data_IF_961669217116
#
_entry.id   IF_961669217116
#
_cell.length_a   1.000
_cell.length_b   1.000
_cell.length_c   1.000
_cell.angle_alpha   90.00
_cell.angle_beta   90.00
_cell.angle_gamma   90.00
#
_symmetry.space_group_name_H-M   'P 1'
#
loop_
_entity.id
_entity.type
_entity.pdbx_description
1 polymer ?
#
# COMPACT_ATOMS: atom_id res chain seq x y z
N UNK A 1 20.46 -55.78 -15.85
CA UNK A 1 20.77 -54.17 -15.75
C UNK A 1 19.85 -53.59 -16.37
N UNK A 2 19.09 -53.31 -15.72
CA UNK A 2 17.40 -53.20 -16.95
C UNK A 2 17.73 -51.14 -16.77
N UNK A 3 17.60 -50.64 -18.19
CA UNK A 3 17.94 -49.87 -18.85
C UNK A 3 16.10 -48.99 -18.74
N UNK A 4 15.75 -48.37 -17.15
CA UNK A 4 14.74 -47.98 -17.28
C UNK A 4 14.62 -46.80 -18.17
N UNK A 5 13.73 -47.25 -19.10
CA UNK A 5 13.53 -46.13 -20.56
C UNK A 5 13.14 -44.98 -20.26
N UNK A 6 13.51 -43.71 -20.97
CA UNK A 6 13.54 -42.38 -20.87
C UNK A 6 11.77 -42.21 -21.23
N UNK A 7 11.29 -42.47 -20.27
CA UNK A 7 9.19 -41.52 -21.15
C UNK A 7 9.50 -40.10 -20.82
N UNK A 8 9.19 -39.61 -22.21
CA UNK A 8 8.93 -37.75 -21.60
C UNK A 8 7.84 -37.66 -21.04
N UNK A 9 7.12 -38.87 -21.67
CA UNK A 9 5.29 -37.98 -21.25
C UNK A 9 5.42 -38.02 -19.65
N UNK A 10 5.91 -38.93 -19.05
CA UNK A 10 6.27 -38.39 -17.69
C UNK A 10 7.01 -37.47 -17.17
N UNK A 11 7.57 -36.87 -17.75
CA UNK A 11 8.30 -35.63 -17.37
C UNK A 11 7.56 -34.50 -17.35
N UNK A 12 6.92 -34.60 -18.86
CA UNK A 12 5.99 -33.68 -19.13
C UNK A 12 4.89 -33.48 -18.07
N UNK A 13 4.15 -34.51 -18.16
CA UNK A 13 2.87 -34.39 -16.85
C UNK A 13 3.52 -33.56 -15.40
N UNK A 14 4.75 -34.27 -14.79
CA UNK A 14 5.84 -33.84 -13.57
C UNK A 14 5.42 -32.50 -13.54
N UNK A 15 6.16 -31.71 -14.85
CA UNK A 15 6.74 -30.45 -15.01
C UNK A 15 5.19 -29.64 -14.86
N UNK A 16 4.03 -29.99 -15.84
CA UNK A 16 2.99 -29.32 -15.77
C UNK A 16 2.38 -29.44 -14.39
N UNK A 17 2.48 -30.12 -13.64
CA UNK A 17 2.24 -30.49 -11.69
C UNK A 17 3.00 -29.00 -11.33
N UNK A 18 4.19 -29.10 -11.53
CA UNK A 18 5.05 -28.41 -10.72
C UNK A 18 4.33 -26.87 -11.19
N UNK A 19 4.45 -26.32 -12.60
CA UNK A 19 3.73 -25.78 -13.06
C UNK A 19 2.33 -25.14 -12.43
N UNK A 20 1.48 -26.22 -12.25
CA UNK A 20 0.20 -25.72 -11.68
C UNK A 20 0.68 -25.28 -10.26
N UNK A 21 1.12 -26.13 -9.49
CA UNK A 21 1.63 -25.92 -7.93
C UNK A 21 1.94 -24.36 -7.63
N UNK A 22 2.72 -24.10 -8.52
CA UNK A 22 3.59 -22.34 -8.92
C UNK A 22 2.57 -21.66 -8.88
N UNK A 23 1.58 -21.88 -10.45
CA UNK A 23 0.71 -20.80 -10.49
C UNK A 23 -0.42 -20.55 -9.41
N UNK A 24 -0.69 -21.61 -8.25
CA UNK A 24 -1.87 -21.93 -7.37
C UNK A 24 -1.15 -21.33 -6.39
N UNK A 25 0.58 -21.05 -5.94
CA UNK A 25 0.69 -20.34 -4.59
C UNK A 25 1.10 -19.39 -5.10
N UNK A 26 1.10 -18.81 -6.15
CA UNK A 26 1.45 -17.30 -7.26
C UNK A 26 -0.07 -16.52 -6.58
N UNK A 27 -1.34 -17.32 -7.36
CA UNK A 27 -2.26 -16.68 -6.97
C UNK A 27 -3.28 -16.44 -5.60
N UNK A 28 -2.51 -17.72 -4.75
CA UNK A 28 -3.04 -17.44 -3.08
C UNK A 28 -2.25 -16.45 -2.59
N UNK A 29 -0.71 -15.98 -2.95
CA UNK A 29 -0.59 -14.96 -2.27
C UNK A 29 -1.20 -13.00 -3.43
N UNK A 30 -1.49 -13.47 -4.60
CA UNK A 30 -1.96 -12.37 -4.53
C UNK A 30 -3.12 -11.82 -4.24
N UNK A 31 -4.34 -13.11 -3.97
CA UNK A 31 -5.47 -12.96 -3.32
C UNK A 31 -4.88 -12.53 -1.62
N UNK A 32 -4.59 -13.13 -1.10
CA UNK A 32 -3.81 -12.58 0.27
C UNK A 32 -3.60 -11.27 0.18
N UNK A 33 -2.16 -10.60 -0.57
CA UNK A 33 -2.72 -9.15 -0.79
C UNK A 33 -3.42 -8.11 -1.59
N UNK A 34 -4.30 -8.98 -2.26
CA UNK A 34 -4.77 -8.15 -2.31
C UNK A 34 -6.34 -7.79 -1.84
N UNK A 35 -6.32 -9.08 -0.64
CA UNK A 35 -7.53 -8.51 0.58
C UNK A 35 -7.08 -7.58 1.50
N UNK A 36 -5.70 -7.71 1.45
CA UNK A 36 -4.77 -6.91 2.57
C UNK A 36 -4.76 -5.23 1.77
N UNK A 37 -4.97 -5.46 0.39
CA UNK A 37 -4.73 -4.15 -0.53
C UNK A 37 -6.90 -3.43 -0.75
N UNK A 38 -7.16 -4.66 -1.07
CA UNK A 38 -8.83 -3.83 -1.03
C UNK A 38 -9.64 -4.02 0.07
N UNK A 39 -9.51 -4.66 1.31
CA UNK A 39 -10.00 -3.93 2.72
C UNK A 39 -9.93 -2.07 2.80
N UNK A 40 -11.03 -1.64 3.16
CA UNK A 40 -11.40 -0.53 3.06
C UNK A 40 -10.10 0.57 4.05
N UNK A 41 -9.43 -0.26 4.88
CA UNK A 41 -8.43 0.13 5.61
C UNK A 41 -7.46 0.35 5.00
N UNK A 42 -7.33 -0.07 3.75
CA UNK A 42 -5.90 0.25 2.91
C UNK A 42 -5.51 1.72 2.98
N UNK A 43 -6.37 2.82 2.27
CA UNK A 43 -5.95 3.83 2.40
C UNK A 43 -5.59 4.64 3.38
N UNK A 44 -5.46 3.97 4.80
CA UNK A 44 -4.95 4.29 6.23
C UNK A 44 -3.85 3.72 6.16
N UNK A 45 -3.19 2.90 5.81
CA UNK A 45 -2.12 2.25 6.04
C UNK A 45 -1.09 3.11 4.99
N UNK A 46 -1.66 3.09 3.42
CA UNK A 46 -0.97 3.95 2.97
C UNK A 46 -1.06 4.87 3.07
N UNK A 47 -1.96 5.79 3.55
CA UNK A 47 -1.60 7.38 3.83
C UNK A 47 -0.75 7.62 5.14
N UNK A 48 -0.55 6.54 6.14
CA UNK A 48 0.24 6.83 7.84
C UNK A 48 1.93 6.37 6.79
N UNK A 49 1.74 5.13 5.92
CA UNK A 49 3.11 5.08 5.47
C UNK A 49 3.48 6.33 4.26
N UNK A 50 3.12 6.82 3.67
CA UNK A 50 3.24 8.06 2.66
C UNK A 50 3.75 9.14 4.28
N UNK A 51 2.67 9.35 5.17
CA UNK A 51 2.44 10.44 5.61
C UNK A 51 4.58 10.23 6.62
N UNK A 52 4.82 9.32 7.15
CA UNK A 52 6.33 9.10 7.56
C UNK A 52 7.21 9.20 6.56
N UNK A 53 6.93 8.37 5.44
CA UNK A 53 8.18 8.51 4.03
C UNK A 53 8.29 10.09 3.87
N UNK A 54 6.85 10.47 3.68
CA UNK A 54 6.73 11.21 2.41
C UNK A 54 6.08 13.08 2.82
N UNK A 55 5.58 12.68 4.50
CA UNK A 55 4.86 13.80 4.99
C UNK A 55 5.41 14.80 4.66
N UNK A 56 6.48 15.70 4.30
CA UNK A 56 7.30 16.56 3.86
C UNK A 56 6.89 17.35 2.63
N UNK A 57 7.14 16.30 1.75
CA UNK A 57 6.12 16.83 0.27
C UNK A 57 4.73 16.61 0.52
N UNK A 58 3.69 16.26 1.58
CA UNK A 58 2.63 16.34 1.64
C UNK A 58 1.89 14.97 0.45
N UNK A 59 2.27 14.20 0.05
CA UNK A 59 2.21 13.19 -0.80
C UNK A 59 1.07 12.11 -0.10
N UNK A 60 0.82 12.31 0.90
CA UNK A 60 -0.35 11.67 1.97
C UNK A 60 -1.90 11.96 1.62
N UNK A 61 -1.88 13.44 1.43
CA UNK A 61 -2.85 14.59 0.86
C UNK A 61 -3.16 14.20 -0.58
N UNK A 62 -2.16 13.90 -1.17
CA UNK A 62 -2.91 14.01 -2.65
C UNK A 62 -3.46 12.24 -2.53
N UNK A 63 -3.05 11.22 -2.18
CA UNK A 63 -4.13 10.16 -1.91
C UNK A 63 -5.27 9.99 -1.25
N UNK A 64 -5.43 11.59 -0.43
CA UNK A 64 -6.65 11.12 -0.18
C UNK A 64 -7.82 12.11 -1.06
N UNK A 65 -7.37 12.44 -1.98
CA UNK A 65 -7.89 14.07 -2.94
C UNK A 65 -7.60 15.07 -2.23
N UNK A 66 -6.97 15.17 -1.17
CA UNK A 66 -6.79 17.13 -0.90
C UNK A 66 -5.24 18.04 -1.73
N UNK A 67 -5.52 17.63 -3.41
CA UNK A 67 -4.35 18.26 -4.10
C UNK A 67 -3.88 19.82 -3.66
N UNK A 68 -5.24 20.06 -3.43
CA UNK A 68 -4.81 21.84 -2.95
C UNK A 68 -4.00 21.72 -2.15
N UNK A 69 -4.79 21.27 -0.58
CA UNK A 69 -3.62 21.08 0.59
C UNK A 69 -2.17 20.48 1.07
N UNK A 70 -2.39 19.25 -0.04
CA UNK A 70 -0.79 19.07 -0.53
C UNK A 70 -0.02 19.91 -1.29
N UNK A 71 -0.08 20.84 -1.90
CA UNK A 71 0.29 22.10 -2.53
C UNK A 71 0.79 22.60 -1.88
N UNK A 72 0.18 23.54 -0.79
CA UNK A 72 -0.05 24.56 0.30
C UNK A 72 0.98 23.90 1.25
N UNK A 73 0.98 22.49 2.14
CA UNK A 73 1.74 21.87 2.45
C UNK A 73 3.79 21.65 2.08
N UNK A 74 3.70 21.43 0.72
CA UNK A 74 5.07 21.55 -0.47
C UNK A 74 4.95 23.30 -0.07
N UNK A 75 4.64 23.96 -0.42
CA UNK A 75 4.90 25.49 -0.29
C UNK A 75 5.12 25.96 1.16
N UNK A 76 4.59 25.45 2.13
CA UNK A 76 5.14 25.88 3.53
C UNK A 76 6.41 25.08 3.52
N UNK A 77 6.68 23.59 3.21
CA UNK A 77 7.57 23.36 3.62
C UNK A 77 9.13 23.80 2.71
N UNK A 78 8.83 23.79 1.83
CA UNK A 78 9.70 24.85 1.07
C UNK A 78 10.08 26.46 1.96
N UNK A 79 8.86 27.24 2.40
CA UNK A 79 9.29 28.83 2.47
C UNK A 79 9.93 28.19 4.24
N UNK A 80 9.96 27.23 4.82
CA UNK A 80 10.23 26.89 6.41
C UNK A 80 11.49 25.87 6.12
N UNK A 81 12.49 25.94 5.17
CA UNK A 81 13.43 25.17 4.70
C UNK A 81 13.41 23.97 5.35
N UNK A 82 11.97 23.29 5.11
CA UNK A 82 12.08 21.71 5.49
C UNK A 82 11.45 21.60 7.16
N UNK A 83 10.91 22.08 7.27
CA UNK A 83 10.16 22.12 8.64
C UNK A 83 8.93 21.64 8.57
N UNK A 84 8.40 21.85 7.46
CA UNK A 84 7.15 21.79 7.28
C UNK A 84 6.55 19.78 7.47
N UNK A 85 8.12 19.47 7.17
CA UNK A 85 8.13 17.57 7.78
C UNK A 85 7.87 17.07 8.57
N UNK A 86 8.07 17.89 9.67
CA UNK A 86 7.42 17.19 10.98
C UNK A 86 5.81 17.42 10.99
N UNK A 87 4.91 18.10 10.40
CA UNK A 87 4.09 18.58 9.99
C UNK A 87 3.15 16.85 9.67
N UNK A 88 3.75 16.40 8.77
CA UNK A 88 3.40 15.38 7.48
C UNK A 88 4.04 13.99 8.40
N UNK A 89 4.96 14.37 9.56
CA UNK A 89 5.51 13.07 10.10
C UNK A 89 4.62 13.00 10.94
N UNK A 90 3.98 13.74 12.16
CA UNK A 90 3.10 13.68 12.79
C UNK A 90 1.53 13.29 12.14
N UNK A 91 1.12 13.48 11.26
CA UNK A 91 -0.02 13.16 10.82
C UNK A 91 0.26 11.95 10.04
N UNK A 92 0.90 11.27 9.25
CA UNK A 92 1.45 9.88 9.28
C UNK A 92 0.94 9.31 10.58
N UNK A 93 1.83 9.32 11.67
CA UNK A 93 1.66 8.75 13.16
C UNK A 93 0.19 8.37 13.34
N UNK A 94 -0.80 9.82 13.26
CA UNK A 94 -1.88 10.28 13.60
C UNK A 94 -2.85 8.98 12.45
N UNK A 95 -3.06 9.36 11.39
CA UNK A 95 -3.08 7.85 10.14
C UNK A 95 -3.21 6.88 10.99
N UNK A 96 -2.14 6.69 11.43
CA UNK A 96 -1.80 4.88 11.86
C UNK A 96 -2.22 4.59 12.86
N UNK A 97 -2.18 5.71 13.69
CA UNK A 97 -3.10 5.58 15.31
C UNK A 97 -4.36 4.95 15.35
N UNK A 98 -4.81 5.84 14.18
CA UNK A 98 -6.44 5.89 14.35
C UNK A 98 -7.19 4.56 13.80
N UNK A 99 -8.75 4.43 14.19
CA UNK A 99 -9.34 3.37 13.79
C UNK A 99 -9.65 3.68 12.44
N UNK A 100 -9.67 2.43 11.64
CA UNK A 100 -10.26 2.88 9.81
C UNK A 100 -11.40 3.64 9.45
N UNK A 101 -12.46 3.23 10.41
CA UNK A 101 -13.60 3.71 10.85
C UNK A 101 -13.40 5.45 10.82
N UNK A 102 -13.16 5.56 11.90
CA UNK A 102 -12.73 7.29 12.34
C UNK A 102 -12.24 7.94 11.28
N UNK A 103 -11.01 7.60 10.08
CA UNK A 103 -10.44 7.67 9.74
C UNK A 103 -11.12 7.81 8.52
N UNK A 104 -12.03 7.06 8.04
CA UNK A 104 -12.81 7.10 6.54
C UNK A 104 -13.70 8.06 6.87
N UNK A 105 -14.45 8.27 8.25
CA UNK A 105 -15.69 9.33 8.60
C UNK A 105 -14.59 10.86 8.52
N UNK A 106 -13.65 10.42 9.56
CA UNK A 106 -13.17 12.27 9.11
C UNK A 106 -12.16 12.52 7.92
N UNK A 107 -11.41 11.73 7.11
CA UNK A 107 -10.87 12.15 6.04
C UNK A 107 -11.40 11.40 4.64
N UNK A 108 -12.35 10.62 4.11
CA UNK A 108 -13.15 10.37 3.54
C UNK A 108 -14.41 11.19 3.53
N UNK A 109 -15.49 11.31 4.14
CA UNK A 109 -16.32 11.66 4.53
C UNK A 109 -16.80 12.87 5.01
N UNK A 110 -15.97 13.44 6.20
CA UNK A 110 -16.10 14.75 6.99
C UNK A 110 -14.99 15.70 6.41
N UNK A 111 -14.70 15.24 4.92
CA UNK A 111 -13.28 15.73 4.26
C UNK A 111 -12.11 16.87 5.31
N UNK A 112 -11.72 16.47 6.26
CA UNK A 112 -11.00 17.20 7.14
C UNK A 112 -9.70 17.32 6.60
N UNK A 113 -8.94 18.28 5.91
CA UNK A 113 -7.65 18.04 5.24
C UNK A 113 -6.11 18.46 6.43
N UNK A 114 -6.64 18.99 7.36
CA UNK A 114 -5.41 18.85 8.28
C UNK A 114 -6.03 18.73 9.86
N UNK A 115 -4.94 17.64 10.53
CA UNK A 115 -5.26 17.20 11.49
C UNK A 115 -6.90 16.46 12.33
#
# INVERSE_FOLDING_TARGET
MSTEGYDSTKRNNDFEDAKRSAQESARDFQRGVNDMVQGQENKKVLAGLLGIFLGGFGIHKFVLGYTQEGIIQIIITVLTCGFGQIIGFIEGIIYLTKSDEEFYETYQIGRKPWF
#
